data_IF_446717222439
#
_entry.id   IF_446717222439
#
_cell.length_a   1.000
_cell.length_b   1.000
_cell.length_c   1.000
_cell.angle_alpha   90.00
_cell.angle_beta   90.00
_cell.angle_gamma   90.00
#
_symmetry.space_group_name_H-M   'P 1'
#
loop_
_entity.id
_entity.type
_entity.pdbx_description
1 polymer ?
#
# COMPACT_ATOMS: atom_id res chain seq x y z
N UNK A 1 -10.34 8.41 -27.25
CA UNK A 1 -9.07 7.84 -26.60
C UNK A 1 -9.50 6.70 -25.67
N UNK A 2 -10.55 6.05 -25.28
CA UNK A 2 -10.84 5.38 -24.22
C UNK A 2 -9.34 5.64 -23.16
N UNK A 3 -9.76 6.12 -22.24
CA UNK A 3 -8.12 5.96 -21.56
C UNK A 3 -8.22 4.25 -20.72
N UNK A 4 -7.32 3.54 -21.06
CA UNK A 4 -7.01 2.75 -19.93
C UNK A 4 -6.65 3.10 -18.77
N UNK A 5 -6.53 3.64 -17.97
CA UNK A 5 -5.69 4.67 -16.80
C UNK A 5 -6.82 4.26 -15.61
N UNK A 6 -7.40 4.04 -15.39
CA UNK A 6 -7.84 3.56 -14.21
C UNK A 6 -7.65 1.40 -14.59
N UNK A 7 -7.73 1.21 -15.30
CA UNK A 7 -6.90 -0.21 -15.76
C UNK A 7 -5.75 -0.12 -15.06
N UNK A 8 -4.81 0.19 -15.69
CA UNK A 8 -3.74 0.24 -15.73
C UNK A 8 -3.38 0.73 -14.08
N UNK A 9 -3.64 1.08 -12.95
CA UNK A 9 -3.94 2.07 -11.84
C UNK A 9 -4.37 0.17 -11.00
N UNK A 10 -5.32 -0.47 -11.44
CA UNK A 10 -6.17 -1.75 -10.52
C UNK A 10 -4.37 -2.50 -11.26
N UNK A 11 -4.13 -3.05 -12.13
CA UNK A 11 -3.12 -3.81 -12.46
C UNK A 11 -2.04 -3.71 -11.80
N UNK A 12 -1.43 -2.31 -11.69
CA UNK A 12 -0.13 -2.11 -10.87
C UNK A 12 -0.71 -2.14 -9.63
N UNK A 13 -1.42 -1.56 -8.66
CA UNK A 13 -2.27 -2.44 -7.76
C UNK A 13 -2.32 -3.74 -7.02
N UNK A 14 -2.83 -4.38 -7.72
CA UNK A 14 -2.93 -6.11 -7.79
C UNK A 14 -1.67 -6.56 -7.98
N UNK A 15 -0.57 -6.26 -8.89
CA UNK A 15 0.68 -6.70 -8.86
C UNK A 15 1.11 -6.44 -7.51
N UNK A 16 1.75 -5.14 -6.98
CA UNK A 16 1.95 -5.23 -5.43
C UNK A 16 1.26 -5.85 -4.03
N UNK A 17 -0.13 -6.04 -4.10
CA UNK A 17 -0.53 -6.79 -3.13
C UNK A 17 0.12 -8.21 -3.58
N UNK A 18 -0.33 -8.75 -4.88
CA UNK A 18 0.21 -10.30 -5.09
C UNK A 18 1.94 -10.23 -4.90
N UNK A 19 2.59 -9.32 -5.15
CA UNK A 19 4.22 -9.55 -4.87
C UNK A 19 4.22 -9.63 -3.33
N UNK A 20 3.45 -8.71 -2.40
CA UNK A 20 4.22 -8.99 -1.16
C UNK A 20 3.78 -10.32 -0.54
N UNK A 21 2.39 -10.73 -0.71
CA UNK A 21 1.93 -11.79 -0.15
C UNK A 21 3.14 -13.14 -0.99
N UNK A 22 3.04 -13.09 -2.09
CA UNK A 22 4.36 -13.91 -2.56
C UNK A 22 5.73 -14.05 -1.77
N UNK A 23 6.30 -12.96 -1.72
CA UNK A 23 7.05 -12.87 -0.77
C UNK A 23 7.06 -13.23 0.62
N UNK A 24 6.25 -12.99 1.26
CA UNK A 24 5.52 -13.04 2.63
C UNK A 24 5.69 -14.90 2.90
N UNK A 25 5.00 -15.75 1.58
CA UNK A 25 4.89 -16.77 1.62
C UNK A 25 5.86 -17.83 1.39
N UNK A 26 7.10 -17.32 0.26
CA UNK A 26 8.27 -17.87 0.19
C UNK A 26 9.40 -17.52 1.38
N UNK A 27 9.05 -16.39 1.43
CA UNK A 27 10.25 -16.09 3.14
C UNK A 27 9.73 -17.27 4.43
N UNK A 28 8.07 -16.93 4.61
CA UNK A 28 7.76 -18.69 5.58
C UNK A 28 8.53 -20.03 5.36
N UNK A 29 8.26 -19.85 3.92
CA UNK A 29 8.96 -21.14 3.39
C UNK A 29 10.50 -21.54 3.66
N UNK A 30 11.44 -20.72 3.53
CA UNK A 30 12.68 -20.51 3.61
C UNK A 30 13.38 -20.29 5.08
N UNK A 31 12.56 -19.67 6.19
CA UNK A 31 12.96 -19.84 7.20
C UNK A 31 12.50 -20.99 7.94
N UNK A 32 13.92 -20.54 8.89
CA UNK A 32 14.14 -22.04 10.04
C UNK A 32 13.10 -22.68 10.66
N UNK A 33 12.28 -23.48 10.92
CA UNK A 33 11.28 -23.70 11.20
C UNK A 33 11.12 -23.63 12.82
N UNK A 34 12.61 -24.19 13.56
CA UNK A 34 12.65 -24.24 14.81
C UNK A 34 13.16 -22.47 15.27
N UNK A 35 13.24 -21.79 14.72
CA UNK A 35 12.96 -20.19 15.49
C UNK A 35 11.51 -20.25 15.67
N UNK A 36 10.98 -20.44 14.41
CA UNK A 36 9.42 -19.47 13.97
C UNK A 36 8.48 -19.86 15.18
N UNK A 37 8.84 -19.06 16.01
CA UNK A 37 7.29 -18.65 17.14
C UNK A 37 7.19 -17.07 17.26
N UNK A 38 5.62 -17.48 17.89
CA UNK A 38 5.20 -15.93 18.10
C UNK A 38 5.53 -15.75 19.30
N UNK A 39 6.28 -14.20 19.65
CA UNK A 39 7.22 -13.73 20.84
C UNK A 39 6.44 -12.22 20.71
N UNK A 40 5.76 -11.54 22.09
CA UNK A 40 5.16 -10.42 22.42
C UNK A 40 6.58 -9.38 22.61
N UNK A 41 7.84 -10.25 23.91
CA UNK A 41 8.93 -9.30 23.88
C UNK A 41 9.74 -8.76 22.33
N UNK A 42 9.80 -7.72 21.99
CA UNK A 42 10.16 -7.31 21.15
C UNK A 42 11.41 -6.79 21.10
N UNK A 43 12.52 -6.98 20.16
CA UNK A 43 14.18 -6.78 20.19
C UNK A 43 13.98 -5.35 19.54
N UNK A 44 14.68 -4.62 19.80
CA UNK A 44 15.12 -3.41 19.18
C UNK A 44 14.49 -3.60 17.54
N UNK A 45 14.59 -4.17 16.66
CA UNK A 45 15.01 -4.57 15.29
C UNK A 45 13.34 -4.57 14.85
N UNK A 46 13.15 -5.17 15.56
CA UNK A 46 11.02 -6.11 15.46
C UNK A 46 10.64 -4.96 16.12
N UNK A 47 10.92 -4.13 17.09
CA UNK A 47 10.15 -2.87 17.76
C UNK A 47 10.42 -1.69 16.34
N UNK A 48 11.45 -1.15 15.68
CA UNK A 48 11.38 -0.67 14.95
C UNK A 48 10.33 -1.05 13.42
N UNK A 49 10.38 -2.29 13.25
CA UNK A 49 9.20 -2.60 11.97
C UNK A 49 8.22 -2.67 12.65
N UNK A 50 8.10 -2.59 13.50
CA UNK A 50 6.50 -2.53 14.41
C UNK A 50 6.30 -0.55 13.96
N UNK A 51 6.77 0.12 14.82
CA UNK A 51 7.04 1.56 14.86
C UNK A 51 6.87 2.06 13.23
N UNK A 52 7.78 1.46 12.19
CA UNK A 52 7.75 2.33 11.19
C UNK A 52 6.70 1.59 10.22
N UNK A 53 5.91 0.54 10.55
CA UNK A 53 4.21 -0.19 10.44
C UNK A 53 3.21 1.00 10.92
N UNK A 54 3.50 1.72 11.86
CA UNK A 54 2.25 2.44 12.55
C UNK A 54 2.41 4.05 12.23
N UNK A 55 3.94 4.09 11.90
CA UNK A 55 4.13 5.51 11.24
C UNK A 55 3.75 5.73 9.64
N UNK A 56 3.66 4.53 9.19
CA UNK A 56 3.14 4.24 7.65
C UNK A 56 1.38 4.68 7.78
N UNK A 57 1.23 3.95 8.37
CA UNK A 57 -0.14 3.96 8.51
C UNK A 57 -0.66 5.19 8.42
N UNK A 58 -0.02 6.50 9.56
CA UNK A 58 -0.44 7.37 9.88
C UNK A 58 0.00 8.53 8.61
N UNK A 59 1.23 8.47 8.24
CA UNK A 59 1.86 8.89 6.87
C UNK A 59 1.36 8.83 5.64
N UNK A 60 0.73 7.77 5.63
CA UNK A 60 -0.21 7.60 4.38
C UNK A 60 -1.37 8.16 4.11
N UNK A 61 -2.20 8.47 5.33
CA UNK A 61 -3.60 9.17 5.47
C UNK A 61 -3.27 10.95 5.62
N UNK A 62 -1.71 11.09 6.06
CA UNK A 62 -1.21 13.03 6.33
C UNK A 62 -1.57 13.07 4.72
N UNK A 63 -0.47 12.39 3.90
CA UNK A 63 0.32 12.80 2.96
C UNK A 63 -1.22 12.66 1.76
N UNK A 64 -1.65 12.02 2.12
CA UNK A 64 -3.36 11.83 1.04
C UNK A 64 -4.26 13.14 1.30
N UNK A 65 -4.56 13.03 2.64
CA UNK A 65 -5.27 14.53 2.64
C UNK A 65 -4.50 15.68 2.59
N UNK A 66 -2.93 16.12 2.54
CA UNK A 66 -2.49 17.25 2.30
C UNK A 66 -2.17 17.65 0.99
N UNK A 67 -1.96 16.40 -0.21
CA UNK A 67 -1.61 16.23 -1.79
C UNK A 67 -3.25 16.64 -2.41
N UNK A 68 -3.97 15.96 -1.68
CA UNK A 68 -5.35 15.71 -2.37
C UNK A 68 -5.93 17.18 -2.71
N UNK A 69 -6.52 17.93 -2.26
CA UNK A 69 -6.72 19.14 -2.26
C UNK A 69 -6.44 19.75 -3.59
N UNK A 70 -5.00 20.07 -3.49
CA UNK A 70 -4.37 20.48 -4.52
C UNK A 70 -4.38 19.78 -5.61
N UNK A 71 -4.65 18.46 -6.03
CA UNK A 71 -4.68 17.93 -7.25
C UNK A 71 -6.67 18.28 -7.44
N UNK A 72 -7.94 18.31 -6.81
CA UNK A 72 -8.49 18.78 -6.96
C UNK A 72 -9.08 19.98 -7.21
N UNK A 73 -8.09 20.95 -7.63
CA UNK A 73 -8.21 22.09 -7.92
C UNK A 73 -7.65 22.65 -9.73
N UNK A 74 -6.77 21.44 -9.87
CA UNK A 74 -6.21 20.92 -11.48
C UNK A 74 -7.06 21.55 -12.38
N UNK A 75 -6.95 22.23 -13.47
CA UNK A 75 -7.88 22.51 -14.64
C UNK A 75 -8.54 21.59 -15.59
N UNK A 76 -7.94 20.41 -15.61
CA UNK A 76 -8.06 19.47 -16.76
C UNK A 76 -8.05 17.86 -15.88
N UNK A 77 -9.16 17.15 -16.23
CA UNK A 77 -8.74 15.77 -16.15
C UNK A 77 -7.42 15.20 -16.53
N UNK A 78 -6.86 15.32 -17.53
CA UNK A 78 -5.52 15.23 -17.62
C UNK A 78 -4.44 15.11 -16.35
N UNK A 79 -4.50 16.18 -16.25
CA UNK A 79 -3.40 16.71 -15.02
C UNK A 79 -3.97 16.27 -13.50
N UNK A 80 -5.65 16.41 -13.19
CA UNK A 80 -5.97 15.69 -11.72
C UNK A 80 -5.88 13.99 -11.76
N UNK A 81 -5.60 13.00 -13.10
CA UNK A 81 -5.34 12.26 -13.40
C UNK A 81 -3.99 11.89 -12.84
N UNK A 82 -2.88 12.15 -14.01
CA UNK A 82 -1.21 12.35 -13.48
C UNK A 82 -1.21 12.45 -12.43
N UNK A 83 -1.85 13.18 -11.58
CA UNK A 83 -1.36 13.83 -10.18
C UNK A 83 -1.50 12.52 -9.12
N UNK A 84 -3.04 12.12 -9.39
CA UNK A 84 -3.87 11.44 -8.75
C UNK A 84 -3.14 10.00 -8.51
N UNK A 85 -2.77 9.53 -9.88
CA UNK A 85 -2.29 8.18 -9.74
C UNK A 85 -0.82 8.34 -9.10
N UNK A 86 0.06 8.92 -9.60
CA UNK A 86 1.26 9.79 -8.54
C UNK A 86 1.12 9.54 -6.88
N UNK A 87 0.20 10.20 -6.73
CA UNK A 87 -0.21 10.20 -5.30
C UNK A 87 -0.61 8.60 -5.01
N UNK A 88 -1.71 7.61 -5.82
CA UNK A 88 -1.85 6.60 -5.58
C UNK A 88 -0.32 5.70 -5.38
N UNK A 89 0.28 5.76 -6.37
CA UNK A 89 1.23 5.16 -6.46
C UNK A 89 2.23 5.28 -5.26
N UNK A 90 2.82 6.45 -4.72
CA UNK A 90 3.15 6.74 -3.48
C UNK A 90 2.99 6.06 -2.39
N UNK A 91 1.50 5.91 -2.06
CA UNK A 91 0.65 5.37 -1.03
C UNK A 91 0.86 4.02 -0.99
N UNK A 92 0.87 3.15 -2.20
CA UNK A 92 1.11 1.93 -2.33
C UNK A 92 2.35 1.36 -2.02
N UNK A 93 3.09 1.94 -2.41
CA UNK A 93 4.87 1.88 -1.71
C UNK A 93 5.18 1.98 -0.46
N UNK A 94 4.23 3.18 -0.34
CA UNK A 94 4.67 3.41 0.79
C UNK A 94 4.34 1.73 2.43
N UNK A 95 3.03 1.30 1.93
CA UNK A 95 2.41 0.32 2.68
C UNK A 95 3.13 -0.82 2.36
N UNK A 96 3.46 -1.00 0.80
CA UNK A 96 4.14 -2.69 0.71
C UNK A 96 6.18 -2.27 1.12
N UNK A 97 6.06 -1.41 1.15
CA UNK A 97 8.20 -1.22 1.99
C UNK A 97 7.86 -1.77 3.46
N UNK A 98 6.60 -0.90 4.11
CA UNK A 98 7.32 -1.33 5.36
C UNK A 98 6.29 -2.89 5.67
N UNK A 99 5.51 -3.43 4.76
CA UNK A 99 5.59 -4.91 4.65
C UNK A 99 6.91 -5.52 4.23
N UNK A 100 7.25 -4.89 3.63
CA UNK A 100 8.84 -5.71 3.01
C UNK A 100 9.61 -6.35 4.02
N UNK A 101 9.85 -4.77 4.69
CA UNK A 101 10.55 -4.77 5.96
C UNK A 101 10.24 -5.42 7.12
N UNK A 102 9.39 -5.70 7.36
CA UNK A 102 8.35 -6.87 8.77
C UNK A 102 8.96 -7.85 7.70
N UNK A 103 8.33 -7.98 6.81
CA UNK A 103 9.28 -9.56 6.36
C UNK A 103 10.45 -10.30 6.69
N UNK A 104 11.58 -8.99 6.19
CA UNK A 104 13.09 -8.87 6.07
C UNK A 104 13.19 -9.43 7.41
N UNK A 105 12.43 -8.69 8.56
CA UNK A 105 13.20 -9.04 10.10
C UNK A 105 12.67 -10.24 10.33
N UNK A 106 11.50 -10.78 10.13
CA UNK A 106 10.47 -12.21 10.05
C UNK A 106 11.94 -12.78 9.68
N UNK A 107 12.56 -13.40 8.72
CA UNK A 107 13.34 -14.25 7.89
C UNK A 107 14.52 -14.26 8.77
N UNK A 108 14.81 -13.35 9.47
CA UNK A 108 16.43 -13.34 10.36
C UNK A 108 15.64 -13.50 11.61
N UNK A 109 14.58 -13.46 12.36
CA UNK A 109 14.27 -13.73 13.86
C UNK A 109 13.21 -14.62 14.45
N UNK A 110 13.16 -14.88 13.03
CA UNK A 110 11.41 -15.96 13.29
C UNK A 110 10.29 -15.57 13.85
N UNK A 111 10.10 -14.21 14.50
CA UNK A 111 8.93 -13.48 15.16
C UNK A 111 7.95 -14.08 14.60
N UNK A 112 6.99 -14.76 14.40
CA UNK A 112 5.41 -14.56 13.67
C UNK A 112 4.58 -13.44 13.75
N UNK A 113 5.30 -12.32 14.93
CA UNK A 113 3.78 -11.08 15.33
C UNK A 113 4.42 -10.68 13.83
N UNK A 114 5.60 -10.59 13.15
CA UNK A 114 6.18 -9.96 11.92
C UNK A 114 5.42 -10.09 10.68
N UNK A 115 5.06 -11.25 10.34
CA UNK A 115 4.41 -11.85 9.50
C UNK A 115 2.98 -11.01 9.64
N UNK A 116 2.43 -12.10 10.78
CA UNK A 116 1.09 -10.86 11.06
C UNK A 116 1.11 -9.36 11.13
N UNK A 117 1.76 -8.59 11.05
CA UNK A 117 2.22 -7.03 10.96
C UNK A 117 2.15 -6.81 9.42
N UNK A 118 2.97 -7.67 8.63
CA UNK A 118 3.20 -7.86 6.89
C UNK A 118 1.93 -7.95 6.13
N UNK A 119 1.29 -8.78 6.59
CA UNK A 119 -0.66 -9.90 6.63
C UNK A 119 -1.53 -8.40 6.65
N UNK A 120 -1.56 -7.89 8.25
CA UNK A 120 -2.26 -6.60 8.11
C UNK A 120 -2.18 -5.76 7.13
N UNK A 121 -0.63 -5.14 6.91
CA UNK A 121 -0.12 -4.04 6.09
C UNK A 121 -0.76 -4.22 4.63
N UNK A 122 -0.76 -5.89 4.23
CA UNK A 122 -1.56 -6.80 2.93
C UNK A 122 -2.53 -6.36 2.73
N UNK A 123 -3.32 -6.85 3.74
CA UNK A 123 -4.74 -6.24 3.71
C UNK A 123 -5.41 -5.26 3.77
N UNK A 124 -4.71 -3.72 4.53
CA UNK A 124 -4.46 -2.70 3.95
C UNK A 124 -4.28 -1.86 2.51
N UNK A 125 -3.26 -2.81 2.20
CA UNK A 125 -2.82 -2.37 0.69
C UNK A 125 -4.28 -2.74 -0.30
N UNK A 126 -4.70 -4.07 0.22
CA UNK A 126 -5.44 -4.49 -0.85
C UNK A 126 -7.17 -3.54 -0.84
N UNK A 127 -7.26 -3.33 0.59
CA UNK A 127 -8.54 -2.18 0.72
C UNK A 127 -7.83 -0.77 0.19
N UNK A 128 -7.06 -0.75 0.13
CA UNK A 128 -6.91 0.67 -0.98
C UNK A 128 -7.03 0.79 -2.36
N UNK A 129 -7.47 -0.55 -2.80
CA UNK A 129 -8.10 -0.58 -4.71
C UNK A 129 -8.46 0.18 -4.84
N UNK A 130 -7.77 0.87 -6.30
CA UNK A 130 -8.72 2.12 -7.00
C UNK A 130 -9.91 1.10 -7.52
N UNK A 131 -10.70 1.84 -7.53
CA UNK A 131 -12.31 1.91 -7.59
C UNK A 131 -12.94 3.22 -8.43
N UNK A 132 -13.70 2.91 -9.46
CA UNK A 132 -14.62 4.09 -10.39
C UNK A 132 -14.86 5.15 -9.20
N UNK A 133 -15.73 4.57 -8.41
CA UNK A 133 -16.99 5.10 -7.27
C UNK A 133 -15.46 5.66 -6.50
N UNK A 134 -14.08 5.37 -5.93
CA UNK A 134 -13.63 6.08 -5.24
C UNK A 134 -12.62 7.23 -5.87
N UNK A 135 -12.41 6.79 -6.76
CA UNK A 135 -11.46 7.69 -7.86
C UNK A 135 -12.50 8.75 -8.28
N UNK A 136 -13.72 8.90 -8.44
CA UNK A 136 -14.54 10.10 -9.36
C UNK A 136 -14.50 10.79 -8.03
N UNK A 137 -15.36 10.05 -6.88
CA UNK A 137 -15.62 11.31 -5.89
C UNK A 137 -13.52 11.22 -4.72
N UNK A 138 -12.84 11.04 -4.76
CA UNK A 138 -11.64 11.25 -4.62
C UNK A 138 -11.06 12.63 -5.11
N UNK A 139 -11.28 13.18 -6.67
CA UNK A 139 -11.14 13.73 -7.87
C UNK A 139 -12.38 15.06 -7.93
N UNK A 140 -13.76 14.68 -7.03
CA UNK A 140 -14.68 15.06 -7.31
C UNK A 140 -15.00 15.67 -9.27
N UNK A 141 -15.20 14.52 -9.66
CA UNK A 141 -15.31 14.49 -11.24
C UNK A 141 -16.30 14.94 -11.37
N UNK A 142 -16.72 15.68 -12.50
CA UNK A 142 -17.94 16.08 -13.20
C UNK A 142 -18.33 14.72 -14.29
N UNK A 143 -19.68 15.02 -14.50
CA UNK A 143 -20.50 13.77 -15.29
C UNK A 143 -19.35 13.77 -16.42
N UNK A 144 -19.00 14.48 -17.01
CA UNK A 144 -18.35 14.67 -18.15
C UNK A 144 -16.65 14.03 -18.07
N UNK A 145 -16.19 14.26 -16.57
CA UNK A 145 -14.98 13.67 -16.76
C UNK A 145 -14.43 12.40 -16.36
N UNK A 146 -16.00 11.94 -15.55
CA UNK A 146 -16.66 10.53 -15.04
C UNK A 146 -16.20 9.40 -16.36
N UNK A 147 -16.78 9.78 -17.66
CA UNK A 147 -17.51 9.00 -18.74
C UNK A 147 -15.91 8.70 -19.14
N UNK A 148 -15.08 9.60 -19.55
CA UNK A 148 -12.99 9.40 -19.74
C UNK A 148 -12.21 8.80 -18.98
N UNK A 149 -12.81 7.74 -17.33
CA UNK A 149 -12.39 7.08 -16.38
C UNK A 149 -12.51 5.93 -16.44
#
# INVERSE_FOLDING_TARGET
MESNTLKDLKILHLALVLGMLVVATLIYFLSDPEMNALRINLQVDETLALLLAVANLIGVSYFHNKRLPGIQSMDSFEEKWINYRALQIMKYALVEGAGLIAIVIFFGKGNLLLLIIALVLTLTLYLMKPTRERTARDLKLTVEEEAGL
#
